data_IF_263413955340
#
_entry.id   IF_263413955340
#
_cell.length_a   1.000
_cell.length_b   1.000
_cell.length_c   1.000
_cell.angle_alpha   90.00
_cell.angle_beta   90.00
_cell.angle_gamma   90.00
#
_symmetry.space_group_name_H-M   'P 1'
#
loop_
_entity.id
_entity.type
_entity.pdbx_description
1 polymer ?
#
# COMPACT_ATOMS: atom_id res chain seq x y z
N UNK A 1 -17.39 -1.59 -3.11
CA UNK A 1 -16.62 -0.67 -3.48
C UNK A 1 -15.90 -1.16 -4.66
N UNK A 2 -15.54 -0.57 -5.51
CA UNK A 2 -14.36 -0.84 -6.50
C UNK A 2 -13.47 -0.39 -6.12
N UNK A 3 -11.70 -1.29 -6.07
CA UNK A 3 -10.52 -0.52 -6.06
C UNK A 3 -10.01 0.75 -6.53
N UNK A 4 -10.71 0.41 -7.74
CA UNK A 4 -10.24 1.92 -8.97
C UNK A 4 -10.81 3.14 -8.81
N UNK A 5 -11.75 3.06 -7.62
CA UNK A 5 -12.85 4.43 -6.99
C UNK A 5 -12.37 5.21 -5.67
N UNK A 6 -11.14 4.24 -5.20
CA UNK A 6 -10.37 4.84 -4.42
C UNK A 6 -9.07 5.79 -4.40
N UNK A 7 -9.21 7.06 -3.63
CA UNK A 7 -8.36 8.18 -4.24
C UNK A 7 -7.38 8.34 -2.78
N UNK A 8 -8.06 8.03 -1.43
CA UNK A 8 -7.08 8.10 -0.49
C UNK A 8 -7.28 6.84 0.40
N UNK A 9 -6.25 6.53 1.22
CA UNK A 9 -6.02 4.83 1.91
C UNK A 9 -5.06 5.21 3.18
N UNK A 10 -5.63 4.48 4.18
CA UNK A 10 -4.93 4.96 5.58
C UNK A 10 -4.65 3.58 6.01
N UNK A 11 -2.84 3.50 5.59
CA UNK A 11 -2.10 1.98 6.16
C UNK A 11 -2.15 2.16 7.46
N UNK A 12 -2.26 1.71 8.13
CA UNK A 12 -2.34 1.33 9.30
C UNK A 12 -0.95 0.00 9.95
N UNK A 13 0.12 0.24 10.69
CA UNK A 13 1.13 -1.07 11.00
C UNK A 13 0.62 -1.03 12.22
N UNK A 14 0.40 -2.52 12.31
CA UNK A 14 -0.38 -3.60 13.72
C UNK A 14 1.19 -3.69 14.40
N UNK A 15 2.23 -3.48 14.43
CA UNK A 15 3.33 -3.45 15.26
C UNK A 15 3.09 -2.05 16.29
N UNK A 16 2.29 -1.01 15.57
CA UNK A 16 1.76 0.34 16.15
C UNK A 16 1.10 0.21 17.49
N UNK A 17 1.34 0.82 18.23
CA UNK A 17 -0.19 1.41 19.14
C UNK A 17 -1.10 2.33 18.24
N UNK A 18 -2.33 2.71 18.15
CA UNK A 18 -3.24 3.46 18.14
C UNK A 18 -4.54 3.83 19.07
N UNK A 19 -4.23 4.23 19.81
CA UNK A 19 -5.83 4.31 21.03
C UNK A 19 -7.14 3.94 20.21
N UNK A 20 -7.89 3.93 20.74
CA UNK A 20 -9.61 3.37 19.94
C UNK A 20 -10.13 4.96 19.40
N UNK A 21 -9.90 6.31 20.53
CA UNK A 21 -10.14 7.25 19.70
C UNK A 21 -9.40 7.73 18.59
N UNK A 22 -8.10 7.11 18.03
CA UNK A 22 -7.63 8.13 17.12
C UNK A 22 -7.97 6.95 15.85
N UNK A 23 -8.14 6.00 16.49
CA UNK A 23 -8.58 4.63 15.16
C UNK A 23 -10.25 4.97 14.70
N UNK A 24 -11.04 5.53 15.56
CA UNK A 24 -12.57 5.91 15.26
C UNK A 24 -12.44 7.06 14.01
N UNK A 25 -11.34 8.16 14.91
CA UNK A 25 -11.76 9.08 13.95
C UNK A 25 -10.70 9.01 12.52
N UNK A 26 -10.17 7.86 12.40
CA UNK A 26 -9.47 7.60 11.05
C UNK A 26 -10.56 6.90 10.37
N UNK A 27 -11.26 5.82 10.93
CA UNK A 27 -11.81 5.08 10.07
C UNK A 27 -13.45 5.89 9.63
N UNK A 28 -13.27 6.68 10.20
CA UNK A 28 -14.45 7.97 10.40
C UNK A 28 -14.04 8.80 9.08
N UNK A 29 -13.39 9.29 9.11
CA UNK A 29 -12.71 10.35 8.21
C UNK A 29 -13.17 10.62 6.83
N UNK A 30 -13.48 9.35 6.44
CA UNK A 30 -14.24 9.32 5.23
C UNK A 30 -12.61 8.42 3.93
N UNK A 31 -11.97 8.28 4.60
CA UNK A 31 -10.86 7.16 3.93
C UNK A 31 -11.60 6.12 2.94
N UNK A 32 -11.44 5.79 1.72
CA UNK A 32 -12.00 4.91 1.24
C UNK A 32 -11.31 3.47 1.51
N UNK A 33 -10.78 3.28 1.95
CA UNK A 33 -10.05 2.20 3.18
C UNK A 33 -9.39 2.41 4.13
N UNK A 34 -8.89 1.23 4.81
CA UNK A 34 -7.62 1.00 6.04
C UNK A 34 -7.03 -0.46 5.52
N UNK A 35 -5.54 0.01 4.76
CA UNK A 35 -4.73 -0.99 4.77
C UNK A 35 -3.81 -1.39 5.66
N UNK A 36 -4.29 -2.87 6.31
CA UNK A 36 -3.34 -3.19 7.49
C UNK A 36 -2.42 -3.93 6.96
N UNK A 37 -0.92 -3.39 7.60
CA UNK A 37 0.33 -4.21 7.08
C UNK A 37 1.69 -3.15 7.63
N UNK A 38 2.63 -4.07 7.15
CA UNK A 38 3.67 -3.33 8.15
C UNK A 38 5.02 -4.37 7.82
N UNK A 39 6.04 -3.87 7.80
CA UNK A 39 7.52 -4.36 7.47
C UNK A 39 8.23 -5.02 8.23
N UNK A 40 8.04 -5.11 9.57
CA UNK A 40 8.98 -5.53 10.86
C UNK A 40 7.82 -5.78 12.25
N UNK A 41 7.73 -6.95 12.53
CA UNK A 41 7.19 -7.09 13.95
C UNK A 41 5.96 -7.56 13.94
N UNK A 42 5.22 -7.79 12.34
CA UNK A 42 3.47 -8.10 12.25
C UNK A 42 3.81 -9.64 12.80
N UNK A 43 2.93 -9.89 13.35
CA UNK A 43 2.64 -11.15 13.91
C UNK A 43 0.62 -11.13 13.54
N UNK A 44 0.45 -12.58 13.99
CA UNK A 44 -0.78 -12.98 13.64
C UNK A 44 -1.89 -11.86 14.65
N UNK A 45 -1.41 -12.03 15.78
CA UNK A 45 -2.14 -11.61 16.71
C UNK A 45 -2.10 -9.89 16.92
N UNK A 46 -1.39 -9.30 16.37
CA UNK A 46 -1.73 -7.72 16.12
C UNK A 46 -2.07 -7.82 15.20
N UNK A 47 -2.04 -8.29 13.93
CA UNK A 47 -3.14 -8.43 12.99
C UNK A 47 -4.28 -8.15 12.86
N UNK A 48 -4.82 -9.79 13.97
CA UNK A 48 -5.99 -10.02 14.48
C UNK A 48 -7.11 -8.59 15.62
N UNK A 49 -6.11 -8.22 16.30
CA UNK A 49 -6.18 -7.39 17.19
C UNK A 49 -6.74 -6.06 16.39
N UNK A 50 -6.18 -5.97 15.76
CA UNK A 50 -6.35 -4.15 14.78
C UNK A 50 -7.38 -4.62 13.96
N UNK A 51 -7.67 -5.85 13.45
CA UNK A 51 -8.58 -6.11 12.25
C UNK A 51 -9.87 -5.83 13.00
N UNK A 52 -10.01 -6.96 14.69
CA UNK A 52 -10.99 -6.54 15.35
C UNK A 52 -12.15 -5.49 15.82
N UNK A 53 -10.93 -4.44 15.72
CA UNK A 53 -11.42 -3.18 15.95
C UNK A 53 -11.93 -2.04 14.97
N UNK A 54 -10.91 -2.19 13.57
CA UNK A 54 -11.24 -1.87 11.74
C UNK A 54 -12.42 -2.30 11.96
N UNK A 55 -12.83 -3.45 12.00
CA UNK A 55 -14.63 -4.40 11.43
C UNK A 55 -15.64 -3.36 12.35
N UNK A 56 -15.50 -2.79 13.49
CA UNK A 56 -16.63 -2.16 13.67
C UNK A 56 -17.21 -0.81 12.89
N UNK A 57 -16.69 -0.44 11.98
CA UNK A 57 -16.66 0.33 10.46
C UNK A 57 -17.13 -0.66 9.51
N UNK A 58 -17.98 0.32 9.02
CA UNK A 58 -18.05 0.13 7.17
C UNK A 58 -17.18 0.20 6.05
N UNK A 59 -16.00 0.79 6.26
CA UNK A 59 -15.63 0.81 5.28
C UNK A 59 -14.60 -0.27 4.78
N UNK A 60 -14.32 -0.24 3.40
CA UNK A 60 -13.36 -0.99 3.34
C UNK A 60 -12.24 -1.86 4.17
N UNK A 61 -12.04 -2.63 4.61
CA UNK A 61 -10.34 -3.62 5.45
C UNK A 61 -9.96 -4.38 4.53
N UNK A 62 -8.60 -3.99 3.93
CA UNK A 62 -7.25 -4.36 3.52
C UNK A 62 -6.11 -4.81 4.32
N UNK A 63 -5.70 -6.74 4.02
CA UNK A 63 -4.64 -6.90 4.30
C UNK A 63 -3.54 -6.84 3.68
N UNK A 64 -2.18 -5.56 3.88
CA UNK A 64 -1.25 -6.10 2.90
C UNK A 64 -0.62 -7.18 3.50
N UNK A 65 0.01 -8.31 2.25
CA UNK A 65 0.80 -9.60 3.00
C UNK A 65 1.94 -9.53 3.08
N UNK A 66 2.38 -9.16 4.39
CA UNK A 66 4.33 -8.79 4.20
C UNK A 66 4.71 -10.39 4.92
N UNK A 67 4.05 -11.15 5.30
CA UNK A 67 4.39 -12.83 5.66
C UNK A 67 3.00 -13.48 5.87
N UNK A 68 3.62 -14.95 5.39
CA UNK A 68 2.59 -15.59 5.22
C UNK A 68 1.86 -16.14 6.61
N UNK A 69 2.70 -16.09 7.54
CA UNK A 69 2.03 -16.46 9.12
C UNK A 69 0.74 -15.16 9.68
N UNK A 70 0.90 -14.32 8.91
CA UNK A 70 -0.20 -13.25 9.36
C UNK A 70 -1.21 -13.28 8.58
N UNK A 71 -1.26 -14.15 7.79
CA UNK A 71 -2.30 -14.42 6.91
C UNK A 71 -3.64 -14.55 7.47
N UNK A 72 -4.86 -13.80 8.02
CA UNK A 72 -5.98 -14.36 8.89
C UNK A 72 -7.32 -14.24 7.80
N UNK A 73 -8.48 -15.23 7.73
CA UNK A 73 -9.56 -14.62 7.11
C UNK A 73 -10.13 -13.53 8.08
N UNK A 74 -11.34 -12.73 7.31
CA UNK A 74 -11.86 -11.58 7.68
C UNK A 74 -11.50 -10.31 7.13
N UNK A 75 -10.50 -10.13 6.00
CA UNK A 75 -10.26 -8.99 5.40
C UNK A 75 -11.45 -8.65 4.30
N UNK A 76 -11.72 -7.91 3.68
CA UNK A 76 -12.37 -7.48 2.45
C UNK A 76 -11.39 -7.57 1.21
N UNK A 77 -10.08 -7.36 1.19
CA UNK A 77 -9.19 -7.76 -0.09
C UNK A 77 -7.85 -8.49 0.55
N UNK A 78 -7.27 -8.98 -0.09
CA UNK A 78 -6.12 -9.39 0.27
C UNK A 78 -4.99 -8.77 -0.58
N UNK A 79 -3.94 -7.72 -0.33
CA UNK A 79 -3.08 -7.48 -1.34
C UNK A 79 -1.53 -7.93 -1.24
N UNK A 80 -1.52 -8.28 -2.53
CA UNK A 80 -0.06 -9.38 -2.62
C UNK A 80 0.85 -8.80 -3.20
N UNK A 81 2.24 -7.87 -2.46
CA UNK A 81 3.03 -7.49 -3.12
C UNK A 81 4.02 -8.33 -4.07
N UNK A 82 4.41 -8.12 -5.08
CA UNK A 82 5.46 -8.38 -5.51
C UNK A 82 6.23 -7.49 -6.14
N UNK A 83 7.60 -7.01 -5.85
CA UNK A 83 8.67 -5.81 -5.48
C UNK A 83 9.35 -6.40 -7.05
N UNK A 84 8.77 -5.57 -7.85
CA UNK A 84 9.41 -5.81 -8.97
C UNK A 84 10.86 -5.36 -9.00
N UNK A 85 11.48 -4.11 -8.17
CA UNK A 85 12.80 -4.20 -8.55
C UNK A 85 13.57 -4.34 -7.30
N UNK A 86 13.23 -5.55 -7.16
CA UNK A 86 13.84 -6.60 -5.37
C UNK A 86 15.37 -7.25 -6.47
N UNK A 87 16.43 -7.62 -6.26
CA UNK A 87 17.53 -8.46 -6.46
C UNK A 87 16.76 -9.68 -6.38
N UNK A 88 15.65 -10.54 -5.34
CA UNK A 88 16.00 -11.63 -5.00
C UNK A 88 14.60 -12.07 -5.65
N UNK A 89 14.36 -13.28 -6.29
CA UNK A 89 13.13 -13.55 -6.58
C UNK A 89 12.22 -14.30 -5.90
N UNK A 90 12.59 -14.27 -4.13
CA UNK A 90 11.92 -14.66 -3.16
C UNK A 90 10.79 -13.54 -3.11
N UNK A 91 11.09 -12.13 -3.28
CA UNK A 91 10.12 -11.36 -3.09
C UNK A 91 9.26 -11.01 -4.33
N UNK A 92 9.69 -11.45 -5.58
CA UNK A 92 8.97 -11.15 -6.94
C UNK A 92 7.76 -12.65 -7.11
N UNK A 93 8.22 -13.81 -6.96
CA UNK A 93 7.41 -14.95 -7.11
C UNK A 93 7.60 -16.38 -6.15
N UNK A 94 8.57 -16.50 -5.30
CA UNK A 94 9.32 -17.66 -4.81
C UNK A 94 8.23 -17.59 -3.30
N UNK A 95 7.73 -16.62 -2.53
CA UNK A 95 6.57 -16.35 -1.59
C UNK A 95 5.29 -16.46 -2.37
N UNK A 96 5.31 -16.21 -2.94
CA UNK A 96 4.03 -16.06 -4.13
C UNK A 96 3.59 -18.10 -3.93
N UNK A 97 4.35 -18.52 -4.61
CA UNK A 97 4.82 -20.04 -5.12
C UNK A 97 4.59 -20.69 -3.87
N UNK A 98 5.07 -20.44 -2.76
CA UNK A 98 4.53 -20.74 -1.72
C UNK A 98 3.28 -20.89 -1.14
N UNK A 99 3.06 -19.86 -0.80
CA UNK A 99 1.42 -19.46 -0.51
C UNK A 99 0.51 -19.97 -1.36
N UNK A 100 0.68 -20.06 -2.49
CA UNK A 100 -0.17 -20.64 -3.45
C UNK A 100 -0.20 -22.47 -3.26
N UNK A 101 0.93 -22.72 -3.05
CA UNK A 101 1.29 -24.41 -2.66
C UNK A 101 -0.08 -24.45 -1.35
N UNK A 102 0.23 -23.53 -0.37
CA UNK A 102 0.22 -24.35 1.08
C UNK A 102 -1.41 -23.80 1.06
N UNK A 103 -2.37 -22.74 0.30
CA UNK A 103 -3.42 -22.16 0.65
C UNK A 103 -4.67 -22.11 -0.48
N UNK A 104 -3.83 -22.42 -1.35
CA UNK A 104 -4.69 -22.09 -2.91
C UNK A 104 -5.85 -23.08 -3.19
N UNK A 105 -5.59 -23.75 -2.46
CA UNK A 105 -7.16 -24.59 -2.68
C UNK A 105 -8.43 -23.88 -1.37
N UNK A 106 -7.92 -23.08 -1.21
CA UNK A 106 -9.17 -22.71 -0.09
C UNK A 106 -8.84 -21.06 -0.01
N UNK A 107 -7.73 -20.50 -1.19
CA UNK A 107 -7.74 -19.43 -1.57
C UNK A 107 -9.31 -18.56 -2.07
N UNK A 108 -9.82 -17.35 -1.97
CA UNK A 108 -10.48 -16.43 -2.25
C UNK A 108 -9.77 -15.94 -3.63
N UNK A 109 -9.72 -16.61 -4.93
CA UNK A 109 -9.33 -15.35 -5.87
C UNK A 109 -10.01 -13.72 -6.10
N UNK A 110 -11.00 -13.83 -5.83
CA UNK A 110 -11.72 -12.58 -6.02
C UNK A 110 -11.66 -11.48 -5.19
N UNK A 111 -10.94 -11.81 -3.98
CA UNK A 111 -10.69 -10.96 -3.02
C UNK A 111 -9.07 -11.03 -2.57
N UNK A 112 -8.57 -11.20 -4.03
CA UNK A 112 -6.82 -11.08 -4.24
C UNK A 112 -6.64 -9.77 -5.09
N UNK A 113 -5.49 -9.09 -4.40
CA UNK A 113 -5.03 -8.07 -5.68
C UNK A 113 -3.95 -8.18 -5.50
N UNK A 114 -3.18 -7.95 -6.92
CA UNK A 114 -1.79 -8.29 -7.07
C UNK A 114 -1.16 -6.97 -6.99
N UNK A 115 -0.16 -6.81 -6.78
CA UNK A 115 0.56 -5.39 -6.61
C UNK A 115 2.08 -5.20 -7.15
N UNK A 116 2.28 -4.56 -7.90
CA UNK A 116 4.12 -4.82 -8.50
C UNK A 116 4.14 -2.97 -7.88
N UNK A 117 5.20 -3.50 -6.90
CA UNK A 117 5.41 -2.49 -6.47
C UNK A 117 7.06 -2.38 -6.42
N UNK A 118 7.49 -0.79 -6.95
CA UNK A 118 8.48 -0.02 -7.00
C UNK A 118 9.32 0.23 -6.12
N UNK A 119 10.12 0.01 -4.94
CA UNK A 119 10.73 0.55 -4.19
C UNK A 119 11.86 1.56 -4.02
N UNK A 120 11.16 2.63 -3.89
CA UNK A 120 12.02 3.87 -4.70
C UNK A 120 13.07 4.70 -3.10
N UNK A 121 12.75 4.34 -2.13
CA UNK A 121 13.58 4.93 -0.80
C UNK A 121 14.83 3.57 -0.03
N UNK A 122 16.07 4.26 -0.79
CA UNK A 122 16.97 2.67 -0.32
C UNK A 122 17.02 3.26 1.30
N UNK A 123 16.34 4.25 2.23
CA UNK A 123 16.96 4.05 3.71
C UNK A 123 16.11 3.49 4.39
N UNK A 124 14.80 3.20 3.42
CA UNK A 124 13.78 2.17 4.07
C UNK A 124 13.79 0.66 4.56
N UNK A 125 13.24 0.34 5.60
CA UNK A 125 13.10 -1.02 6.16
C UNK A 125 12.86 -2.04 4.81
N UNK A 126 11.82 -1.93 4.24
CA UNK A 126 11.11 -2.35 3.17
C UNK A 126 12.91 -2.98 1.95
N UNK A 127 12.92 -1.40 1.24
CA UNK A 127 14.13 -2.02 0.75
C UNK A 127 15.12 -2.35 0.69
N UNK A 128 15.75 -2.59 2.19
CA UNK A 128 16.64 -3.28 3.35
C UNK A 128 16.20 -4.96 3.31
N UNK A 129 15.13 -5.17 3.87
CA UNK A 129 14.68 -6.24 3.58
C UNK A 129 14.63 -7.26 1.92
N UNK A 130 13.96 -6.62 0.84
CA UNK A 130 13.84 -6.76 -0.12
C UNK A 130 15.08 -7.06 -1.21
N UNK A 131 16.14 -6.39 -0.82
CA UNK A 131 17.46 -6.23 -1.33
C UNK A 131 16.61 -5.71 -2.73
N UNK A 132 16.02 -3.96 -2.74
CA UNK A 132 15.41 -3.37 -3.63
C UNK A 132 16.61 -2.85 -4.49
N UNK A 133 16.38 -2.76 -5.83
CA UNK A 133 17.22 -1.91 -6.73
C UNK A 133 16.53 -0.06 -6.28
N UNK A 134 16.98 0.59 -6.07
CA UNK A 134 16.39 2.04 -5.26
C UNK A 134 17.20 2.89 -6.05
N UNK A 135 18.24 2.75 -6.34
CA UNK A 135 18.97 3.56 -8.24
C UNK A 135 18.35 3.45 -8.91
N UNK A 136 17.06 4.27 -9.28
CA UNK A 136 16.58 4.12 -10.50
C UNK A 136 16.07 5.44 -10.60
N UNK A 137 15.95 5.96 -12.19
CA UNK A 137 16.22 7.36 -12.74
C UNK A 137 14.08 7.05 -13.36
N UNK A 138 14.25 7.98 -13.56
CA UNK A 138 12.56 8.34 -14.60
C UNK A 138 12.45 6.88 -15.98
N UNK A 139 13.29 6.34 -16.60
CA UNK A 139 13.31 5.52 -17.86
C UNK A 139 12.74 4.34 -17.11
N UNK A 140 13.69 4.25 -15.99
CA UNK A 140 13.39 2.80 -15.39
C UNK A 140 11.98 2.90 -14.22
N UNK A 141 11.77 3.79 -13.73
CA UNK A 141 10.59 3.70 -13.10
C UNK A 141 9.55 3.54 -14.16
N UNK A 142 9.07 4.49 -15.62
CA UNK A 142 8.13 3.83 -16.95
C UNK A 142 8.38 2.38 -17.04
N UNK A 143 9.83 1.69 -17.18
CA UNK A 143 9.74 0.65 -17.72
C UNK A 143 9.08 -0.05 -16.49
N UNK A 144 9.72 -0.06 -15.21
CA UNK A 144 8.12 -0.91 -14.41
C UNK A 144 6.67 -0.47 -14.13
N UNK A 145 6.57 0.46 -14.36
CA UNK A 145 5.06 0.70 -14.93
C UNK A 145 4.63 0.12 -16.02
N UNK A 146 5.51 -0.16 -17.29
CA UNK A 146 5.00 -1.05 -18.41
C UNK A 146 5.33 -2.47 -18.29
N UNK A 147 6.12 -3.09 -17.71
CA UNK A 147 5.98 -4.36 -16.92
C UNK A 147 4.90 -4.60 -16.12
N UNK A 148 4.69 -3.96 -14.94
CA UNK A 148 3.10 -3.97 -14.09
C UNK A 148 2.03 -4.26 -14.64
N UNK A 149 1.84 -3.47 -15.95
CA UNK A 149 0.57 -3.34 -16.88
C UNK A 149 0.86 -3.97 -18.18
N UNK A 150 1.73 -3.98 -18.71
CA UNK A 150 1.56 -4.40 -19.85
C UNK A 150 2.20 -6.20 -20.20
N UNK A 151 3.02 -6.59 -19.22
CA UNK A 151 3.47 -7.96 -19.51
C UNK A 151 2.78 -9.09 -18.02
N UNK A 152 2.72 -8.04 -16.73
CA UNK A 152 2.22 -8.82 -15.27
C UNK A 152 0.61 -8.60 -15.71
N UNK A 153 0.20 -7.52 -16.11
CA UNK A 153 -1.40 -6.97 -16.07
C UNK A 153 -1.81 -7.09 -14.64
N UNK A 154 -0.88 -6.57 -13.76
CA UNK A 154 -1.43 -6.28 -12.49
C UNK A 154 -2.41 -4.94 -11.75
N UNK A 155 -3.03 -5.16 -11.46
CA UNK A 155 -4.51 -4.38 -10.90
C UNK A 155 -3.68 -2.92 -10.42
N UNK A 156 -2.72 -3.34 -9.43
CA UNK A 156 -1.90 -2.12 -8.75
C UNK A 156 -0.80 -1.96 -9.29
N UNK A 157 0.06 -0.65 -9.37
CA UNK A 157 1.63 -0.55 -9.28
C UNK A 157 2.02 0.29 -8.52
N UNK A 158 2.91 -0.07 -7.66
CA UNK A 158 2.91 0.65 -6.42
C UNK A 158 4.33 1.09 -6.30
N UNK A 159 4.07 3.12 -6.05
CA UNK A 159 5.21 3.43 -5.61
C UNK A 159 5.46 3.98 -4.68
N UNK A 160 6.86 3.48 -3.65
CA UNK A 160 6.75 3.01 -2.24
C UNK A 160 8.48 3.79 -2.20
N UNK A 161 7.90 4.82 -1.48
CA UNK A 161 8.74 5.76 -1.06
C UNK A 161 8.95 6.05 0.49
N UNK A 162 8.48 4.74 1.68
CA UNK A 162 8.17 4.67 3.07
C UNK A 162 9.55 5.34 3.88
N UNK A 163 8.95 6.69 4.61
CA UNK A 163 9.53 7.24 5.60
C UNK A 163 10.36 8.53 4.89
N UNK A 164 10.15 8.84 2.86
CA UNK A 164 10.05 9.92 2.82
C UNK A 164 9.56 10.40 1.76
N UNK A 165 9.23 11.76 1.09
CA UNK A 165 8.44 12.20 0.24
C UNK A 165 9.32 12.04 -1.23
N UNK A 166 8.64 11.67 -1.80
CA UNK A 166 9.21 10.89 -2.96
C UNK A 166 9.06 12.01 -4.33
N UNK A 167 9.33 11.54 -5.60
CA UNK A 167 10.11 12.67 -6.42
C UNK A 167 8.42 12.76 -7.59
N UNK A 168 8.08 13.32 -7.88
CA UNK A 168 6.68 14.15 -8.26
C UNK A 168 7.13 13.79 -9.99
N UNK A 169 7.99 14.17 -10.22
CA UNK A 169 8.10 13.60 -11.83
C UNK A 169 8.12 12.06 -11.76
N UNK A 170 8.45 11.34 -10.86
CA UNK A 170 8.77 9.78 -11.62
C UNK A 170 7.10 9.53 -11.07
N UNK A 171 6.45 10.04 -10.18
CA UNK A 171 4.81 9.67 -9.81
C UNK A 171 4.27 10.24 -10.97
N UNK A 172 4.33 11.50 -12.04
CA UNK A 172 3.99 11.86 -13.58
C UNK A 172 3.95 10.78 -14.10
N UNK A 173 5.43 10.50 -14.38
CA UNK A 173 6.00 9.73 -15.20
C UNK A 173 5.03 8.40 -15.25
N UNK A 174 5.18 7.59 -14.28
CA UNK A 174 4.79 6.34 -13.86
C UNK A 174 3.11 6.23 -14.34
N UNK A 175 1.95 7.61 -13.44
CA UNK A 175 0.85 7.75 -14.19
C UNK A 175 0.33 7.99 -15.71
N UNK A 176 1.00 8.94 -16.23
CA UNK A 176 1.52 8.77 -17.99
C UNK A 176 1.74 7.92 -18.54
N UNK A 177 2.06 6.73 -18.34
CA UNK A 177 2.34 5.02 -18.70
C UNK A 177 1.12 4.33 -18.35
N UNK A 178 0.54 4.74 -17.66
CA UNK A 178 -0.58 4.01 -17.38
C UNK A 178 -1.89 3.61 -17.19
N UNK A 179 -2.80 3.16 -17.84
CA UNK A 179 -4.05 3.17 -18.75
C UNK A 179 -5.11 2.22 -17.77
N UNK A 180 -4.88 1.44 -17.30
CA UNK A 180 -5.99 -0.06 -16.58
C UNK A 180 -5.24 0.07 -15.12
N UNK A 181 -3.87 0.00 -14.67
CA UNK A 181 -3.39 -0.49 -14.03
C UNK A 181 -3.53 1.25 -12.65
N UNK A 182 -4.41 0.97 -11.65
CA UNK A 182 -3.59 1.87 -10.78
C UNK A 182 -2.84 2.09 -10.03
N UNK A 183 -2.61 3.79 -10.02
CA UNK A 183 -0.83 4.04 -9.55
C UNK A 183 -1.29 4.35 -8.11
N UNK A 184 -0.89 3.82 -7.20
CA UNK A 184 -1.10 4.00 -5.73
C UNK A 184 0.75 4.57 -5.32
N UNK A 185 0.42 5.75 -4.80
CA UNK A 185 1.91 6.10 -4.01
C UNK A 185 1.61 6.47 -2.49
N UNK A 186 2.71 5.40 -1.96
CA UNK A 186 3.09 6.04 -0.29
C UNK A 186 4.63 6.20 -0.24
N UNK A 187 4.48 7.49 0.47
CA UNK A 187 5.40 7.62 0.95
C UNK A 187 5.55 9.62 1.38
N UNK A 188 6.01 9.56 2.80
CA UNK A 188 6.07 10.83 3.46
C UNK A 188 5.18 12.13 3.47
N UNK A 189 3.91 11.34 2.98
CA UNK A 189 2.57 12.54 2.81
C UNK A 189 1.96 12.52 4.65
N UNK A 190 2.92 13.55 4.97
CA UNK A 190 2.35 14.28 6.74
C UNK A 190 1.65 16.07 6.69
N UNK A 191 1.20 16.23 5.29
CA UNK A 191 0.55 17.10 5.10
C UNK A 191 -0.56 17.01 4.33
N UNK A 192 -1.86 18.15 4.41
CA UNK A 192 -2.66 18.04 2.75
C UNK A 192 -2.32 18.47 1.59
N UNK A 193 -1.36 19.60 1.68
CA UNK A 193 -0.56 19.96 0.57
C UNK A 193 -0.31 18.58 0.29
N UNK A 194 1.00 18.30 0.07
CA UNK A 194 1.70 17.31 -0.16
C UNK A 194 0.77 15.94 -0.26
N UNK A 195 -0.52 15.61 0.39
CA UNK A 195 -1.79 14.62 -0.45
C UNK A 195 -2.00 15.07 -1.75
N UNK A 196 -2.50 16.27 -1.30
CA UNK A 196 -3.09 16.97 -2.75
C UNK A 196 -2.16 17.26 -4.10
N UNK A 197 -0.99 17.39 -3.82
CA UNK A 197 0.24 17.22 -5.07
C UNK A 197 0.36 15.84 -5.34
N UNK A 198 0.64 14.87 -4.49
CA UNK A 198 0.98 13.36 -5.16
C UNK A 198 -0.71 13.16 -5.70
N UNK A 199 -1.83 13.19 -5.23
CA UNK A 199 -2.95 12.90 -5.57
C UNK A 199 -3.71 13.67 -6.98
N UNK A 200 -2.99 14.21 -7.35
CA UNK A 200 -2.94 15.15 -8.74
C UNK A 200 -2.42 14.10 -9.83
N UNK A 201 -1.65 13.31 -9.50
CA UNK A 201 -0.39 12.15 -10.13
C UNK A 201 -0.91 11.08 -9.70
N UNK A 202 -1.17 10.44 -8.63
CA UNK A 202 -1.39 9.08 -8.20
C UNK A 202 -2.98 9.01 -8.57
N UNK A 203 -3.46 7.84 -8.89
CA UNK A 203 -4.99 7.44 -8.50
C UNK A 203 -4.98 7.28 -7.14
N UNK A 204 -4.20 6.77 -5.94
CA UNK A 204 -4.65 6.45 -5.11
C UNK A 204 -3.49 6.97 -4.12
N UNK A 205 -3.06 7.56 -3.07
CA UNK A 205 -2.38 8.06 -2.15
C UNK A 205 -2.56 7.37 -0.90
N UNK A 206 -1.84 6.54 -0.02
CA UNK A 206 -1.38 5.68 0.98
C UNK A 206 -0.36 6.58 1.91
N UNK A 207 -1.55 6.90 2.93
CA UNK A 207 -0.78 7.66 4.55
C UNK A 207 -0.83 6.56 5.23
N UNK A 208 0.45 6.62 6.12
CA UNK A 208 0.93 5.58 6.76
C UNK A 208 1.45 6.36 8.70
N UNK A 209 2.51 6.55 8.18
CA UNK A 209 3.79 6.96 9.64
C UNK A 209 2.76 8.65 9.95
N UNK A 210 2.12 9.34 9.09
CA UNK A 210 1.60 10.71 9.32
C UNK A 210 0.42 10.31 10.64
N UNK A 211 -0.21 9.32 10.66
CA UNK A 211 -1.27 9.09 11.86
C UNK A 211 -0.66 8.78 13.19
N UNK A 212 -0.07 8.38 13.27
CA UNK A 212 1.08 8.14 14.64
C UNK A 212 2.05 9.41 14.81
N UNK A 213 2.43 10.14 14.02
CA UNK A 213 3.61 11.14 14.24
C UNK A 213 3.01 12.32 14.40
N UNK A 214 1.70 12.56 13.70
CA UNK A 214 0.25 14.23 13.62
C UNK A 214 -0.54 13.92 13.07
N UNK A 215 -1.83 13.18 13.77
CA UNK A 215 -3.16 12.70 13.58
C UNK A 215 -3.62 13.52 12.92
N UNK A 216 -4.03 14.90 13.91
CA UNK A 216 -4.85 16.25 12.71
C UNK A 216 -4.32 16.52 11.82
N UNK A 217 -2.85 16.09 10.98
CA UNK A 217 -2.50 16.36 9.87
C UNK A 217 -2.97 15.14 8.69
N UNK A 218 -2.50 14.32 9.74
CA UNK A 218 -3.35 12.98 8.92
C UNK A 218 -4.38 13.10 8.34
N UNK A 219 -5.13 13.08 8.99
CA UNK A 219 -6.68 13.34 8.62
C UNK A 219 -7.52 14.83 7.68
N UNK A 220 -6.77 15.74 7.68
CA UNK A 220 -6.55 16.55 6.61
C UNK A 220 -6.31 16.24 5.36
N UNK A 221 -5.58 15.15 5.30
CA UNK A 221 -5.19 14.75 3.91
C UNK A 221 -6.13 13.79 2.93
N UNK A 222 -7.32 13.65 3.69
CA UNK A 222 -8.59 12.97 2.96
C UNK A 222 -9.02 14.01 2.34
N UNK A 223 -9.88 14.90 3.12
CA UNK A 223 -10.43 15.95 2.68
C UNK A 223 -9.43 16.85 1.34
N UNK A 224 -8.27 16.88 1.27
CA UNK A 224 -7.56 17.51 0.73
C UNK A 224 -7.64 16.96 -0.55
N UNK A 225 -7.91 15.69 -0.63
CA UNK A 225 -7.71 14.47 -2.38
C UNK A 225 -8.83 14.81 -2.57
N UNK A 226 -10.26 14.40 -1.47
CA UNK A 226 -11.69 13.96 -1.43
C UNK A 226 -12.37 14.88 -2.09
N UNK A 227 -12.22 16.23 -1.87
CA UNK A 227 -13.16 17.69 -2.06
C UNK A 227 -12.48 18.23 -3.49
N UNK A 228 -12.42 17.95 -4.39
CA UNK A 228 -11.88 18.16 -5.96
C UNK A 228 -13.42 18.43 -5.94
#
# INVERSE_FOLDING_TARGET
>A
MEIREWKHVFKLDPNKEISDEDLELVCESGTDAILVGGTDGVTLDNVLSLMSRVRRYSLPCALEVSTIESVTPGFDFYFIPSVLNSRKTEWVTDLHIEAIKEFGDIMNWEEIVAEGYCILNADCKAAKLTEAKTDLDKEDVIAYARLAEKMFNLPIFYLEYSGTYGDVEMVQAAKQTLEKTQLFYGGGISTAERAKEMAAHADTVIVGNAVYDNLKEALRTVEAVKNK
#
